data_IF_162544821454
#
_entry.id   IF_162544821454
#
_cell.length_a   1.000
_cell.length_b   1.000
_cell.length_c   1.000
_cell.angle_alpha   90.00
_cell.angle_beta   90.00
_cell.angle_gamma   90.00
#
_symmetry.space_group_name_H-M   'P 1'
#
loop_
_entity.id
_entity.type
_entity.pdbx_description
1 polymer ?
#
# COMPACT_ATOMS: atom_id res chain seq x y z
N UNK A 1 16.58 1.59 19.76
CA UNK A 1 18.14 2.73 19.32
C UNK A 1 18.87 2.43 17.85
N UNK A 2 17.82 3.45 16.83
CA UNK A 2 18.35 2.93 15.58
C UNK A 2 19.24 4.14 14.77
N UNK A 3 20.08 4.85 15.36
CA UNK A 3 20.66 6.32 14.97
C UNK A 3 21.62 6.23 14.10
N UNK A 4 22.82 5.30 14.41
CA UNK A 4 23.55 5.14 13.91
C UNK A 4 24.10 3.80 12.93
N UNK A 5 22.96 3.52 11.90
CA UNK A 5 22.95 2.57 10.93
C UNK A 5 22.98 3.50 9.60
N UNK A 6 23.24 4.83 9.43
CA UNK A 6 23.17 5.29 8.18
C UNK A 6 24.93 4.97 7.77
N UNK A 7 24.53 3.96 6.34
CA UNK A 7 25.98 3.71 5.93
C UNK A 7 26.40 4.50 5.11
N UNK A 8 25.88 5.42 4.81
CA UNK A 8 26.47 7.45 4.39
C UNK A 8 27.39 7.78 5.50
N UNK A 9 27.00 7.82 6.83
CA UNK A 9 27.50 8.28 7.60
C UNK A 9 29.03 7.81 7.69
N UNK A 10 28.44 6.45 8.31
CA UNK A 10 29.96 5.57 8.42
C UNK A 10 31.00 5.83 6.91
N UNK A 11 30.51 6.07 5.60
CA UNK A 11 31.28 5.49 4.49
C UNK A 11 32.10 7.39 4.92
N UNK A 12 31.56 8.16 5.24
CA UNK A 12 32.08 9.51 5.32
C UNK A 12 33.24 9.57 6.43
N UNK A 13 33.01 8.78 7.77
CA UNK A 13 33.87 8.89 8.70
C UNK A 13 34.95 7.90 8.38
N UNK A 14 34.33 6.62 7.78
CA UNK A 14 35.92 6.24 7.49
C UNK A 14 36.63 6.41 6.43
N UNK A 15 36.12 7.78 5.71
CA UNK A 15 36.81 8.11 4.81
C UNK A 15 38.11 9.18 5.48
N UNK A 16 37.36 9.86 6.46
CA UNK A 16 38.08 11.11 7.05
C UNK A 16 39.57 10.24 8.20
N UNK A 17 38.51 9.10 8.77
CA UNK A 17 39.64 7.91 9.57
C UNK A 17 40.65 7.55 8.72
N UNK A 18 40.49 7.31 7.33
CA UNK A 18 41.65 6.91 6.27
C UNK A 18 42.62 7.29 6.08
N UNK A 19 42.45 8.67 5.80
CA UNK A 19 43.16 9.67 5.55
C UNK A 19 44.04 10.22 6.57
N UNK A 20 43.40 10.27 7.91
CA UNK A 20 44.00 10.83 9.10
C UNK A 20 45.41 9.60 9.05
N UNK A 21 44.63 8.31 9.02
CA UNK A 21 45.99 7.28 9.27
C UNK A 21 46.67 7.04 8.53
N UNK A 22 46.93 7.61 7.29
CA UNK A 22 47.89 7.56 6.34
C UNK A 22 48.51 8.58 6.48
N UNK A 23 48.06 9.63 6.91
CA UNK A 23 48.89 11.03 7.74
C UNK A 23 50.06 10.39 8.39
N UNK A 24 49.27 10.04 9.64
CA UNK A 24 49.58 9.56 11.12
C UNK A 24 50.99 8.41 10.57
N UNK A 25 50.57 7.52 9.66
CA UNK A 25 51.24 6.42 8.97
C UNK A 25 53.16 7.29 8.28
N UNK A 26 53.22 8.15 8.01
CA UNK A 26 53.85 9.25 7.28
C UNK A 26 53.40 8.72 5.74
N UNK A 27 52.43 8.17 5.32
CA UNK A 27 51.90 8.56 3.86
C UNK A 27 51.56 9.95 3.40
N UNK A 28 52.23 10.97 3.09
CA UNK A 28 51.97 11.96 2.62
C UNK A 28 50.45 12.10 1.40
N UNK A 29 49.59 12.18 1.89
CA UNK A 29 48.69 12.16 1.19
C UNK A 29 48.27 13.68 -0.19
N UNK A 30 48.67 13.34 -1.37
CA UNK A 30 48.70 14.24 -1.85
C UNK A 30 47.53 15.28 -1.67
N UNK A 31 47.01 16.24 -2.12
CA UNK A 31 45.93 17.07 -1.97
C UNK A 31 44.98 16.82 -3.28
N UNK A 32 45.39 16.50 -4.27
CA UNK A 32 45.07 15.77 -5.28
C UNK A 32 44.25 14.49 -5.14
N UNK A 33 44.70 13.54 -4.31
CA UNK A 33 44.28 12.39 -3.79
C UNK A 33 43.05 12.59 -2.62
N UNK A 34 43.32 13.43 -1.84
CA UNK A 34 41.97 13.71 -1.47
C UNK A 34 41.06 14.27 -1.81
N UNK A 35 41.03 15.22 -2.87
CA UNK A 35 40.05 15.60 -3.52
C UNK A 35 39.57 14.51 -4.14
N UNK A 36 40.13 14.24 -4.85
CA UNK A 36 39.32 12.47 -6.02
C UNK A 36 38.98 11.41 -4.94
N UNK A 37 39.56 11.56 -3.98
CA UNK A 37 38.74 10.68 -2.45
C UNK A 37 37.03 11.19 -1.89
N UNK A 38 37.44 12.71 -1.88
CA UNK A 38 36.01 13.46 -1.43
C UNK A 38 35.17 13.43 -2.44
N UNK A 39 35.26 13.72 -4.00
CA UNK A 39 34.78 13.75 -5.22
C UNK A 39 33.52 12.44 -4.99
N UNK A 40 34.72 11.19 -5.06
CA UNK A 40 33.94 10.00 -4.94
C UNK A 40 32.84 9.59 -4.09
N UNK A 41 33.48 9.65 -2.88
CA UNK A 41 32.50 9.90 -1.24
C UNK A 41 31.60 10.21 -1.75
N UNK A 42 31.50 12.15 -2.28
CA UNK A 42 30.22 13.07 -2.13
C UNK A 42 29.20 12.50 -3.36
N UNK A 43 29.88 12.25 -4.49
CA UNK A 43 28.63 11.40 -5.81
C UNK A 43 28.31 10.52 -5.25
N UNK A 44 28.56 9.17 -4.04
CA UNK A 44 28.26 8.29 -4.08
C UNK A 44 27.00 8.39 -3.28
N UNK A 45 27.60 9.37 -1.85
CA UNK A 45 26.25 9.73 -1.13
C UNK A 45 24.94 10.79 -1.98
N UNK A 46 25.61 11.74 -2.48
CA UNK A 46 24.55 12.14 -3.51
C UNK A 46 23.50 11.06 -4.51
N UNK A 47 24.42 10.44 -4.71
CA UNK A 47 23.53 9.56 -5.89
C UNK A 47 22.37 8.83 -5.47
N UNK A 48 22.90 8.21 -4.25
CA UNK A 48 22.17 7.07 -3.67
C UNK A 48 21.19 8.25 -2.95
N UNK A 49 21.30 9.08 -2.37
CA UNK A 49 19.95 10.54 -2.11
C UNK A 49 19.25 10.85 -3.22
N UNK A 50 19.78 10.64 -4.09
CA UNK A 50 18.46 11.35 -5.77
C UNK A 50 17.80 9.99 -5.86
N UNK A 51 18.40 8.46 -5.63
CA UNK A 51 17.64 7.03 -6.02
C UNK A 51 16.93 7.03 -4.99
N UNK A 52 16.68 7.34 -3.46
CA UNK A 52 16.54 6.83 -2.56
C UNK A 52 14.81 7.59 -2.88
N UNK A 53 15.26 8.76 -3.15
CA UNK A 53 13.86 9.82 -3.79
C UNK A 53 13.36 9.59 -4.80
N UNK A 54 13.88 8.95 -5.89
CA UNK A 54 12.95 8.13 -6.95
C UNK A 54 12.43 7.05 -6.27
N UNK A 55 12.90 6.12 -5.40
CA UNK A 55 12.22 5.11 -5.31
C UNK A 55 10.98 5.23 -4.06
N UNK A 56 11.16 6.11 -3.28
CA UNK A 56 9.82 6.22 -2.68
C UNK A 56 8.99 6.88 -3.80
N UNK A 57 9.35 7.97 -4.82
CA UNK A 57 8.39 8.54 -5.30
C UNK A 57 6.99 7.49 -5.52
N UNK A 58 8.12 6.63 -6.44
CA UNK A 58 7.50 5.41 -7.28
C UNK A 58 6.85 4.52 -6.06
N UNK A 59 6.74 4.21 -5.32
CA UNK A 59 6.44 3.44 -4.13
C UNK A 59 4.77 4.45 -4.06
N UNK A 60 4.91 5.10 -3.77
CA UNK A 60 3.66 6.09 -3.57
C UNK A 60 2.83 6.51 -4.57
N UNK A 61 3.51 6.78 -6.04
CA UNK A 61 2.35 6.62 -7.12
C UNK A 61 1.61 4.89 -7.31
N UNK A 62 2.52 4.45 -6.84
CA UNK A 62 1.88 2.92 -7.19
C UNK A 62 0.77 2.35 -6.21
N UNK A 63 1.27 2.94 -4.86
CA UNK A 63 0.16 2.77 -3.91
C UNK A 63 -0.91 3.48 -3.83
N UNK A 64 -0.70 4.51 -4.64
CA UNK A 64 -2.09 5.37 -4.95
C UNK A 64 -3.05 4.82 -5.70
N UNK A 65 -2.31 4.37 -7.08
CA UNK A 65 -3.13 3.75 -7.70
C UNK A 65 -4.07 2.20 -7.30
N UNK A 66 -3.43 1.84 -6.64
CA UNK A 66 -3.61 0.53 -5.94
C UNK A 66 -4.51 0.98 -5.07
N UNK A 67 -4.60 1.57 -4.40
CA UNK A 67 -5.62 2.32 -3.22
C UNK A 67 -6.91 2.79 -4.23
N UNK A 68 -6.84 3.82 -5.08
CA UNK A 68 -7.61 3.64 -6.08
C UNK A 68 -9.04 2.73 -6.50
N UNK A 69 -7.89 1.69 -6.81
CA UNK A 69 -8.35 0.65 -7.55
C UNK A 69 -9.41 -0.71 -6.48
N UNK A 70 -9.21 -0.15 -5.34
CA UNK A 70 -9.64 -1.14 -4.21
C UNK A 70 -10.87 -0.08 -4.06
N UNK A 71 -10.59 1.21 -3.74
CA UNK A 71 -12.20 2.18 -3.23
C UNK A 71 -13.38 1.62 -4.34
N UNK A 72 -13.01 1.48 -5.51
CA UNK A 72 -14.01 1.57 -6.46
C UNK A 72 -14.45 -0.09 -6.89
N UNK A 73 -13.73 -1.39 -6.16
CA UNK A 73 -13.92 -2.26 -5.97
C UNK A 73 -15.22 -2.44 -4.51
N UNK A 74 -14.56 -1.66 -3.61
CA UNK A 74 -15.55 -1.58 -2.56
C UNK A 74 -17.24 -0.88 -2.96
N UNK A 75 -16.71 0.34 -3.36
CA UNK A 75 -17.99 0.67 -4.47
C UNK A 75 -18.64 0.47 -5.06
N UNK A 76 -18.53 -0.98 -5.85
CA UNK A 76 -19.28 -1.61 -6.63
C UNK A 76 -19.80 -2.89 -6.08
N UNK A 77 -19.11 -3.54 -5.00
CA UNK A 77 -19.94 -4.59 -4.32
C UNK A 77 -20.77 -3.84 -3.65
N UNK A 78 -20.54 -2.67 -2.44
CA UNK A 78 -21.53 -2.06 -2.06
C UNK A 78 -23.05 -1.57 -2.88
N UNK A 79 -22.44 -1.22 -3.94
CA UNK A 79 -24.14 -1.36 -4.83
C UNK A 79 -24.39 -2.63 -5.49
N UNK A 80 -23.67 -3.77 -5.44
CA UNK A 80 -24.71 -5.10 -5.79
C UNK A 80 -25.51 -5.54 -4.68
N UNK A 81 -24.49 -5.23 -3.13
CA UNK A 81 -25.70 -5.74 -2.00
C UNK A 81 -27.03 -4.72 -2.13
N UNK A 82 -26.77 -3.53 -1.89
CA UNK A 82 -27.90 -2.68 -2.31
C UNK A 82 -29.26 -2.90 -3.04
N UNK A 83 -28.91 -3.60 -4.51
CA UNK A 83 -29.30 -4.03 -5.86
C UNK A 83 -30.38 -5.02 -4.90
N UNK A 84 -29.28 -6.18 -4.50
CA UNK A 84 -30.13 -7.21 -3.45
C UNK A 84 -30.94 -7.12 -3.02
N UNK A 85 -30.40 -6.34 -1.86
CA UNK A 85 -31.18 -6.03 -0.48
C UNK A 85 -33.07 -5.23 -0.90
N UNK A 86 -32.60 -4.80 -2.02
CA UNK A 86 -33.70 -3.69 -2.56
C UNK A 86 -34.49 -4.50 -3.43
N UNK A 87 -34.62 -5.80 -4.17
CA UNK A 87 -35.13 -6.11 -4.64
C UNK A 87 -35.34 -7.72 -3.83
N UNK A 88 -34.76 -8.21 -2.45
CA UNK A 88 -35.74 -9.13 -1.61
C UNK A 88 -36.85 -8.36 -1.14
N UNK A 89 -37.27 -7.24 -1.14
CA UNK A 89 -37.68 -6.38 -0.18
C UNK A 89 -38.91 -6.02 -1.52
N UNK A 90 -38.69 -5.80 -2.83
CA UNK A 90 -39.80 -5.90 -3.78
C UNK A 90 -40.57 -6.82 -3.74
N UNK A 91 -39.78 -8.22 -4.06
CA UNK A 91 -40.26 -9.74 -3.20
C UNK A 91 -41.21 -9.88 -2.61
N UNK A 92 -40.94 -9.26 -1.59
CA UNK A 92 -41.51 -9.18 -0.05
C UNK A 92 -42.43 -8.99 0.16
N UNK A 93 -42.44 -7.52 -0.84
CA UNK A 93 -43.59 -6.50 -1.04
C UNK A 93 -44.73 -7.51 -1.58
N UNK A 94 -44.77 -7.63 -2.69
CA UNK A 94 -45.63 -8.23 -3.85
C UNK A 94 -46.12 -9.37 -3.34
N UNK A 95 -45.26 -10.17 -2.74
CA UNK A 95 -46.06 -11.47 -1.64
C UNK A 95 -46.62 -10.53 -0.62
N UNK A 96 -46.47 -9.79 -0.17
CA UNK A 96 -47.56 -9.23 1.15
C UNK A 96 -48.91 -8.53 -0.19
N UNK A 97 -48.84 -8.76 -0.80
CA UNK A 97 -49.73 -8.16 -1.34
C UNK A 97 -50.24 -8.91 -2.27
N UNK A 98 -49.74 -9.96 -2.48
CA UNK A 98 -50.62 -11.52 -3.31
C UNK A 98 -51.85 -11.87 -2.65
N UNK A 99 -52.64 -11.85 -3.09
CA UNK A 99 -54.33 -12.03 -2.45
C UNK A 99 -54.18 -13.69 -2.05
N UNK A 100 -54.10 -13.93 -0.68
CA UNK A 100 -54.46 -14.66 0.08
C UNK A 100 -55.72 -15.84 -1.05
N UNK A 101 -55.60 -16.54 -1.65
CA UNK A 101 -56.16 -17.26 -2.03
C UNK A 101 -56.84 -18.08 -1.16
N UNK A 102 -58.54 -18.33 -1.63
CA UNK A 102 -59.43 -18.50 -0.14
C UNK A 102 -59.27 -20.38 -0.18
N UNK A 103 -58.46 -20.52 0.43
CA UNK A 103 -58.34 -22.29 1.09
C UNK A 103 -59.71 -22.90 0.40
N UNK A 104 -59.78 -23.70 -0.63
CA UNK A 104 -60.69 -24.70 -0.96
C UNK A 104 -60.68 -25.40 0.18
N UNK A 105 -61.68 -25.02 0.97
CA UNK A 105 -62.42 -26.13 1.68
C UNK A 105 -63.13 -27.08 1.15
N UNK A 106 -61.94 -28.40 1.22
CA UNK A 106 -62.49 -29.53 0.87
C UNK A 106 -64.31 -30.03 1.20
N UNK A 107 -64.77 -29.77 0.53
CA UNK A 107 -66.16 -30.86 0.87
C UNK A 107 -66.03 -31.88 0.91
N UNK A 108 -66.13 -32.25 2.40
CA UNK A 108 -66.03 -33.58 2.47
C UNK A 108 -67.80 -33.63 2.93
N UNK A 109 -68.73 -34.82 2.18
CA UNK A 109 -69.89 -34.96 2.33
C UNK A 109 -70.22 -36.05 3.18
N UNK A 110 -70.65 -35.00 4.88
CA UNK A 110 -70.91 -35.89 5.42
C UNK A 110 -71.87 -36.82 5.32
N UNK A 111 -71.54 -37.82 5.42
CA UNK A 111 -72.25 -39.52 4.77
C UNK A 111 -72.95 -39.85 6.37
N UNK A 112 -74.21 -38.86 6.93
CA UNK A 112 -74.86 -39.58 8.16
C UNK A 112 -75.99 -39.10 7.90
N UNK A 113 -77.17 -39.84 6.97
CA UNK A 113 -78.63 -40.38 8.23
C UNK A 113 -79.99 -41.00 7.50
#
# INVERSE_FOLDING_TARGET
>A
MSKFRSRKFWIAIGTVFSIAIAEATGLDVSPEAIAGIILVVSTYIIGQGIVDKSVVTAQVIAASDVGRAQLELYARNLEEQLKTVVNDLEIQKVAAELPRLPRAEPDVPLDGE
#
